data_IF_059290118212
#
_entry.id   IF_059290118212
#
_cell.length_a   1.000
_cell.length_b   1.000
_cell.length_c   1.000
_cell.angle_alpha   90.00
_cell.angle_beta   90.00
_cell.angle_gamma   90.00
#
_symmetry.space_group_name_H-M   'P 1'
#
loop_
_entity.id
_entity.type
_entity.pdbx_description
1 polymer ?
#
# COMPACT_ATOMS: atom_id res chain seq x y z
N UNK A 1 2.86 -9.99 11.31
CA UNK A 1 3.03 -8.26 10.57
C UNK A 1 3.21 -8.57 8.77
N UNK A 2 2.85 -8.15 8.31
CA UNK A 2 3.16 -8.45 6.42
C UNK A 2 3.60 -7.47 6.13
N UNK A 3 5.15 -7.41 5.72
CA UNK A 3 5.91 -6.46 4.60
C UNK A 3 5.23 -5.88 3.83
N UNK A 4 6.12 -5.09 3.26
CA UNK A 4 5.06 -4.04 2.54
C UNK A 4 4.94 -4.67 0.99
N UNK A 5 5.97 -5.82 1.13
CA UNK A 5 6.32 -6.65 -0.21
C UNK A 5 5.06 -7.87 -0.06
N UNK A 6 4.45 -8.37 0.87
CA UNK A 6 3.01 -9.25 0.88
C UNK A 6 1.80 -8.11 0.28
N UNK A 7 1.52 -6.64 1.02
CA UNK A 7 0.64 -5.61 0.74
C UNK A 7 0.81 -5.72 -0.83
N UNK A 8 1.94 -5.37 -1.65
CA UNK A 8 2.10 -5.19 -3.45
C UNK A 8 1.44 -6.85 -3.94
N UNK A 9 2.27 -7.86 -3.48
CA UNK A 9 1.79 -9.22 -3.66
C UNK A 9 0.12 -9.48 -3.58
N UNK A 10 -0.06 -9.31 -2.80
CA UNK A 10 -1.74 -9.16 -2.79
C UNK A 10 -2.27 -8.76 -3.17
N UNK A 11 -2.31 -7.51 -3.74
CA UNK A 11 -3.33 -6.41 -3.82
C UNK A 11 -3.27 -6.36 -5.87
N UNK A 12 -4.54 -6.54 -6.20
CA UNK A 12 -4.83 -7.48 -7.47
C UNK A 12 -5.21 -5.89 -8.14
N UNK A 13 -5.79 -4.62 -8.05
CA UNK A 13 -6.05 -3.19 -8.78
C UNK A 13 -5.93 -2.59 -7.36
N UNK A 14 -4.90 -1.25 -7.74
CA UNK A 14 -4.88 -0.49 -6.45
C UNK A 14 -3.50 0.23 -6.37
N UNK A 15 -3.38 1.38 -5.51
CA UNK A 15 -1.97 2.20 -5.30
C UNK A 15 -1.72 1.96 -3.76
N UNK A 16 -0.47 1.90 -3.43
CA UNK A 16 0.24 2.26 -2.36
C UNK A 16 0.81 3.75 -2.32
N UNK A 17 0.95 4.60 -1.10
CA UNK A 17 1.24 5.54 -1.11
C UNK A 17 1.90 5.77 0.39
N UNK A 18 3.45 5.82 0.19
CA UNK A 18 4.57 6.14 1.50
C UNK A 18 4.86 7.22 1.30
N UNK A 19 4.78 8.36 2.58
CA UNK A 19 4.90 9.49 3.31
C UNK A 19 6.06 9.03 3.83
N UNK A 20 7.59 9.52 2.85
CA UNK A 20 8.99 9.49 3.60
C UNK A 20 8.90 11.01 4.02
N UNK A 21 9.45 11.14 5.58
CA UNK A 21 10.14 12.31 6.03
C UNK A 21 11.24 11.86 7.28
N UNK A 22 12.08 12.80 6.81
CA UNK A 22 13.69 12.95 7.62
C UNK A 22 14.08 11.08 7.36
N UNK A 23 13.67 10.22 6.39
CA UNK A 23 14.67 9.45 6.41
C UNK A 23 14.02 8.24 6.41
N UNK A 24 12.99 8.65 7.49
CA UNK A 24 11.50 7.62 8.08
C UNK A 24 10.30 7.69 6.96
N UNK A 25 10.27 6.47 7.33
CA UNK A 25 8.12 6.06 6.36
C UNK A 25 7.57 6.77 7.71
N UNK A 26 6.49 7.89 7.82
CA UNK A 26 5.50 8.02 8.53
C UNK A 26 4.31 8.05 8.26
N UNK A 27 3.98 7.30 7.31
CA UNK A 27 2.74 7.19 6.74
C UNK A 27 2.55 6.07 5.42
N UNK A 28 1.41 5.30 5.39
CA UNK A 28 1.24 4.47 4.09
C UNK A 28 -0.02 4.37 4.12
N UNK A 29 -0.41 4.54 2.98
CA UNK A 29 -2.09 4.75 2.62
C UNK A 29 -2.00 3.81 1.55
N UNK A 30 -3.71 2.65 1.63
CA UNK A 30 -3.76 1.93 0.79
C UNK A 30 -4.75 2.09 0.00
N UNK A 31 -4.98 2.40 -1.23
CA UNK A 31 -6.23 2.44 -1.65
C UNK A 31 -6.63 1.31 -2.99
N UNK A 32 -7.33 0.41 -2.57
CA UNK A 32 -8.17 -0.86 -3.65
C UNK A 32 -8.92 -0.39 -4.40
N UNK A 33 -8.78 -0.72 -5.51
CA UNK A 33 -10.27 -0.81 -5.98
C UNK A 33 -10.79 -2.16 -6.80
N UNK A 34 -12.12 -2.12 -6.05
CA UNK A 34 -12.63 -3.18 -5.75
C UNK A 34 -13.88 -3.01 -7.52
N UNK A 35 -13.71 -3.92 -8.10
CA UNK A 35 -15.01 -4.16 -9.13
C UNK A 35 -16.05 -5.02 -8.61
N UNK A 36 -16.86 -4.70 -7.98
CA UNK A 36 -18.36 -5.60 -8.28
C UNK A 36 -19.12 -5.43 -9.35
N UNK A 37 -19.24 -6.79 -10.30
CA UNK A 37 -19.74 -7.21 -11.56
C UNK A 37 -22.06 -7.33 -10.80
#
# INVERSE_FOLDING_TARGET
MGTLKEMLQAMKYGSITLIVQDGKIIQLEKNEKVRLK
#
